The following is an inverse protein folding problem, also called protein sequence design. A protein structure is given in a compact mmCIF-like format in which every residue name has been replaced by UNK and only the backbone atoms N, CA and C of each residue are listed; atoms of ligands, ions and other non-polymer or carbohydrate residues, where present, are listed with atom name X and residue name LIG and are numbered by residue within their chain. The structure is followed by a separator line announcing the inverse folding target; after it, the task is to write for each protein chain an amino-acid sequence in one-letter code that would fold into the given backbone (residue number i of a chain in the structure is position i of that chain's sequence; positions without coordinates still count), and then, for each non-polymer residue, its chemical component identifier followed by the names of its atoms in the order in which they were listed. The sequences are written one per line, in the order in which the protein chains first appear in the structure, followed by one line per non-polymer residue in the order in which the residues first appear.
data_IF_748300770509
#
_entry.id   IF_748300770509
#
_cell.length_a   1.000
_cell.length_b   1.000
_cell.length_c   1.000
_cell.angle_alpha   90.00
_cell.angle_beta   90.00
_cell.angle_gamma   90.00
#
_symmetry.space_group_name_H-M   'P 1'
#
loop_
_entity.id
_entity.type
_entity.pdbx_description
1 polymer ?
#
# COMPACT_ATOMS: atom_id res chain seq x y z
N UNK A 1 10.62 -16.01 -1.85
CA UNK A 1 9.16 -17.00 -1.72
C UNK A 1 8.87 -17.89 -0.70
N UNK A 2 7.84 -17.70 0.13
CA UNK A 2 7.49 -18.50 0.46
C UNK A 2 6.51 -17.68 2.22
N UNK A 3 6.52 -16.36 1.70
CA UNK A 3 6.24 -16.01 2.50
C UNK A 3 4.46 -15.70 2.42
N UNK A 4 3.06 -14.64 3.10
CA UNK A 4 2.25 -14.81 2.71
C UNK A 4 2.31 -12.65 2.11
N UNK A 5 1.53 -12.85 0.83
CA UNK A 5 1.77 -12.28 0.02
C UNK A 5 1.12 -10.94 0.55
N UNK A 6 1.53 -10.14 1.55
CA UNK A 6 0.96 -8.90 2.10
C UNK A 6 1.97 -7.91 1.75
N UNK A 7 1.40 -6.89 0.84
CA UNK A 7 1.84 -5.83 0.04
C UNK A 7 0.60 -5.17 -0.06
N UNK A 8 1.42 -3.64 0.03
CA UNK A 8 0.80 -2.08 -0.37
C UNK A 8 1.37 -1.84 -1.70
N UNK A 9 0.76 -0.79 -2.59
CA UNK A 9 1.04 -0.20 -3.46
C UNK A 9 0.57 0.77 -3.33
N UNK A 10 1.94 2.11 -3.43
CA UNK A 10 1.56 3.50 -3.34
C UNK A 10 2.10 4.42 -3.96
N UNK A 11 1.29 5.06 -4.93
CA UNK A 11 1.59 6.53 -5.86
C UNK A 11 2.06 7.46 -5.38
N UNK A 12 3.44 7.13 -5.24
CA UNK A 12 4.58 8.51 -4.34
C UNK A 12 6.02 8.43 -5.09
N UNK A 13 6.52 9.39 -5.10
CA UNK A 13 7.90 9.76 -6.06
C UNK A 13 8.54 8.76 -5.28
N UNK A 14 8.92 9.57 -3.93
CA UNK A 14 9.83 8.66 -2.46
C UNK A 14 9.46 7.85 -1.47
N UNK A 15 10.11 7.07 -1.41
CA UNK A 15 9.64 6.08 0.08
C UNK A 15 9.75 6.98 1.13
N UNK A 16 10.21 7.84 1.10
CA UNK A 16 10.55 8.53 2.93
C UNK A 16 9.16 9.68 2.20
N UNK A 17 8.45 9.93 1.59
CA UNK A 17 6.77 10.61 1.78
C UNK A 17 5.87 9.73 2.64
N UNK A 18 6.10 8.76 2.66
CA UNK A 18 5.05 8.27 3.89
C UNK A 18 5.33 8.02 5.01
N UNK A 19 6.99 8.67 5.40
CA UNK A 19 6.82 9.08 6.54
C UNK A 19 6.94 10.71 6.84
N UNK A 20 7.22 11.38 6.07
CA UNK A 20 6.91 12.99 5.93
C UNK A 20 5.33 13.63 5.82
N UNK A 21 4.76 12.78 5.15
CA UNK A 21 3.29 12.96 5.12
C UNK A 21 2.02 12.29 5.83
N UNK A 22 1.68 12.79 6.25
CA UNK A 22 0.37 12.20 7.55
C UNK A 22 -0.93 12.74 6.79
N UNK A 23 -1.85 11.86 6.77
CA UNK A 23 -3.22 12.00 6.60
C UNK A 23 -3.77 12.28 5.36
N UNK A 24 -3.06 12.12 4.25
CA UNK A 24 -3.10 12.00 2.66
C UNK A 24 -3.16 10.35 2.39
N UNK A 25 -4.59 10.56 1.92
CA UNK A 25 -4.31 8.66 1.42
C UNK A 25 -3.15 8.61 -0.07
N UNK A 26 -2.47 7.99 -0.09
CA UNK A 26 -1.41 7.96 -1.09
C UNK A 26 -1.26 6.13 -1.80
N UNK A 27 -2.32 5.49 -1.00
CA UNK A 27 -2.64 4.14 -0.97
C UNK A 27 -3.35 3.60 -2.19
N UNK A 28 -2.42 2.86 -3.42
CA UNK A 28 -2.79 2.86 -4.50
C UNK A 28 -3.77 1.43 -4.77
N UNK A 29 -3.30 0.70 -4.11
CA UNK A 29 -3.31 -0.71 -4.03
C UNK A 29 -3.04 -1.76 -2.65
N UNK A 30 -3.74 -2.62 -1.74
CA UNK A 30 -3.44 -2.92 -1.04
C UNK A 30 -3.83 -4.93 -1.29
N UNK A 31 -2.74 -5.38 -1.02
CA UNK A 31 -2.92 -7.05 -1.50
C UNK A 31 -2.44 -7.33 0.00
N UNK A 32 -3.75 -8.60 0.10
CA UNK A 32 -3.55 -8.90 1.50
C UNK A 32 -4.03 -10.61 1.20
N UNK A 33 -2.14 -11.43 1.48
CA UNK A 33 -2.98 -12.94 1.48
C UNK A 33 -2.89 -13.37 -0.05
N UNK A 34 -2.00 -12.52 -1.12
CA UNK A 34 -2.27 -12.68 -2.27
C UNK A 34 -3.48 -12.10 -3.38
N UNK A 35 -4.73 -11.44 -2.22
CA UNK A 35 -5.79 -10.63 -2.90
C UNK A 35 -5.77 -9.31 -2.82
N UNK A 36 -6.09 -8.73 -3.51
CA UNK A 36 -6.42 -7.34 -3.74
C UNK A 36 -7.61 -6.71 -3.12
N UNK A 37 -7.57 -6.09 -1.76
CA UNK A 37 -8.34 -5.83 -1.21
C UNK A 37 -8.94 -4.59 -1.76
N UNK A 38 -9.86 -4.43 -1.81
CA UNK A 38 -11.01 -3.11 -2.49
C UNK A 38 -11.82 -2.74 -1.67
N UNK A 39 -10.44 -2.00 -1.10
CA UNK A 39 -10.91 -0.73 0.22
C UNK A 39 -11.89 0.59 -0.91
N UNK A 40 -13.27 -0.43 -0.90
CA UNK A 40 -14.26 0.46 -1.24
C UNK A 40 -14.80 1.59 -0.13
N UNK A 41 -14.09 2.98 -0.80
CA UNK A 41 -13.94 4.07 0.00
C UNK A 41 -15.49 4.24 0.08
#
# INVERSE_FOLDING_TARGET
VGYSADLAIWNIEHPADLSYQVGVPHLHKRIVNGEVCHDSI
#
